data_IF_103438462391
#
_entry.id   IF_103438462391
#
_cell.length_a   1.000
_cell.length_b   1.000
_cell.length_c   1.000
_cell.angle_alpha   90.00
_cell.angle_beta   90.00
_cell.angle_gamma   90.00
#
_symmetry.space_group_name_H-M   'P 1'
#
loop_
_entity.id
_entity.type
_entity.pdbx_description
1 polymer ?
#
# COMPACT_ATOMS: atom_id res chain seq x y z
N UNK A 1 -18.30 -5.83 -46.97
CA UNK A 1 -18.49 -6.25 -45.71
C UNK A 1 -17.31 -7.29 -44.54
N UNK A 2 -17.61 -8.25 -45.29
CA UNK A 2 -16.59 -9.46 -45.12
C UNK A 2 -14.97 -9.41 -44.37
N UNK A 3 -14.49 -7.93 -45.53
CA UNK A 3 -13.34 -7.67 -44.97
C UNK A 3 -12.95 -6.79 -43.93
N UNK A 4 -13.81 -6.02 -43.67
CA UNK A 4 -13.92 -4.92 -42.40
C UNK A 4 -13.45 -6.20 -41.41
N UNK A 5 -14.49 -7.28 -41.17
CA UNK A 5 -14.73 -8.15 -39.92
C UNK A 5 -13.39 -8.84 -39.63
N UNK A 6 -12.58 -9.65 -40.53
CA UNK A 6 -11.46 -9.84 -40.92
C UNK A 6 -10.45 -8.93 -39.94
N UNK A 7 -10.16 -7.62 -40.64
CA UNK A 7 -9.52 -7.09 -39.80
C UNK A 7 -9.45 -6.55 -38.71
N UNK A 8 -10.75 -6.42 -38.27
CA UNK A 8 -11.18 -6.01 -36.90
C UNK A 8 -10.34 -7.08 -36.14
N UNK A 9 -10.74 -8.58 -36.72
CA UNK A 9 -10.56 -9.54 -36.03
C UNK A 9 -8.99 -9.63 -35.49
N UNK A 10 -8.03 -9.13 -36.67
CA UNK A 10 -6.61 -9.29 -36.31
C UNK A 10 -6.16 -8.13 -35.19
N UNK A 11 -6.89 -7.02 -35.69
CA UNK A 11 -6.19 -5.92 -34.23
C UNK A 11 -6.43 -6.42 -32.93
N UNK A 12 -7.78 -7.27 -33.00
CA UNK A 12 -8.03 -7.54 -31.61
C UNK A 12 -6.87 -8.46 -31.24
N UNK A 13 -6.33 -9.81 -32.09
CA UNK A 13 -5.75 -10.57 -31.89
C UNK A 13 -4.12 -10.11 -31.43
N UNK A 14 -3.46 -8.68 -31.88
CA UNK A 14 -2.53 -8.16 -32.05
C UNK A 14 -2.61 -7.66 -30.54
N UNK A 15 -3.83 -6.53 -30.37
CA UNK A 15 -3.78 -5.98 -29.05
C UNK A 15 -3.91 -6.95 -27.74
N UNK A 16 -4.32 -8.23 -27.90
CA UNK A 16 -4.69 -9.29 -26.67
C UNK A 16 -2.98 -9.74 -26.50
N UNK A 17 -2.52 -10.22 -27.77
CA UNK A 17 -0.78 -10.14 -27.64
C UNK A 17 -0.03 -9.82 -26.62
N UNK A 18 0.22 -8.25 -27.54
CA UNK A 18 0.59 -7.34 -26.58
C UNK A 18 0.27 -6.99 -25.14
N UNK A 19 -1.07 -7.13 -24.59
CA UNK A 19 -1.06 -7.01 -23.36
C UNK A 19 -0.64 -8.23 -22.65
N UNK A 20 -0.61 -9.56 -23.16
CA UNK A 20 -0.02 -10.87 -22.66
C UNK A 20 1.29 -11.16 -22.06
N UNK A 21 2.06 -10.12 -23.50
CA UNK A 21 3.65 -9.85 -23.54
C UNK A 21 4.51 -9.01 -22.57
N UNK A 22 2.63 -7.74 -22.12
CA UNK A 22 3.12 -7.06 -21.14
C UNK A 22 3.13 -7.38 -19.98
N UNK A 23 2.03 -8.69 -19.27
CA UNK A 23 1.63 -9.16 -18.25
C UNK A 23 3.71 -10.31 -17.60
N UNK A 24 3.74 -11.14 -18.90
CA UNK A 24 4.98 -11.68 -18.90
C UNK A 24 6.17 -11.02 -18.17
N UNK A 25 6.48 -9.95 -18.73
CA UNK A 25 7.31 -8.72 -19.02
C UNK A 25 7.69 -8.56 -17.41
N UNK A 26 6.48 -8.45 -16.86
CA UNK A 26 6.27 -8.54 -15.27
C UNK A 26 6.48 -9.47 -14.56
N UNK A 27 6.38 -10.44 -14.37
CA UNK A 27 6.77 -11.88 -13.91
C UNK A 27 7.25 -11.74 -12.90
N UNK A 28 8.77 -11.01 -12.83
CA UNK A 28 9.49 -11.04 -11.78
C UNK A 28 8.85 -9.46 -10.27
N UNK A 29 8.03 -8.98 -10.72
CA UNK A 29 6.96 -7.47 -10.20
C UNK A 29 5.73 -7.98 -9.64
N UNK A 30 5.20 -9.51 -8.73
CA UNK A 30 4.13 -9.31 -8.49
C UNK A 30 2.76 -8.17 -8.54
N UNK A 31 3.87 -7.31 -7.60
CA UNK A 31 2.42 -6.13 -8.06
C UNK A 31 2.06 -5.76 -9.35
N UNK A 32 2.53 -5.85 -10.23
CA UNK A 32 2.60 -5.12 -11.51
C UNK A 32 2.47 -6.48 -12.08
N UNK A 33 2.50 -7.99 -12.33
CA UNK A 33 2.17 -8.75 -12.74
C UNK A 33 0.66 -8.60 -12.22
N UNK A 34 -0.36 -8.80 -11.27
CA UNK A 34 -1.03 -9.12 -10.89
C UNK A 34 -2.19 -7.68 -11.26
N UNK A 35 -1.45 -6.41 -11.15
CA UNK A 35 -2.50 -5.42 -11.76
C UNK A 35 -2.46 -5.49 -13.24
N UNK A 36 -2.06 -5.47 -13.96
CA UNK A 36 -1.85 -6.08 -15.35
C UNK A 36 -2.62 -7.26 -15.50
N UNK A 37 -2.97 -8.24 -14.99
CA UNK A 37 -3.69 -9.78 -15.18
C UNK A 37 -4.71 -9.17 -15.00
N UNK A 38 -5.09 -8.47 -13.69
CA UNK A 38 -6.25 -8.25 -13.74
C UNK A 38 -6.81 -7.66 -14.74
N UNK A 39 -6.49 -6.61 -15.03
CA UNK A 39 -7.01 -5.99 -16.35
C UNK A 39 -7.75 -6.62 -17.40
N UNK A 40 -6.42 -7.58 -17.89
CA UNK A 40 -6.96 -8.51 -18.59
C UNK A 40 -8.18 -9.66 -18.26
N UNK A 41 -8.09 -10.19 -17.41
CA UNK A 41 -9.19 -10.93 -16.61
C UNK A 41 -10.57 -10.41 -16.73
N UNK A 42 -10.37 -8.95 -15.96
CA UNK A 42 -11.89 -7.92 -15.87
C UNK A 42 -12.48 -7.19 -16.82
N UNK A 43 -11.25 -7.07 -17.72
CA UNK A 43 -11.99 -6.13 -19.29
C UNK A 43 -11.67 -4.80 -18.85
N UNK A 44 -12.10 -3.29 -19.04
CA UNK A 44 -12.10 -2.15 -18.41
C UNK A 44 -13.65 -2.56 -17.85
N UNK A 45 -12.97 -2.10 -16.51
CA UNK A 45 -14.45 -1.62 -15.30
C UNK A 45 -14.27 -0.18 -15.18
N UNK A 46 -15.27 0.57 -15.62
CA UNK A 46 -15.47 2.22 -15.44
C UNK A 46 -15.17 2.38 -13.74
N UNK A 47 -14.82 2.84 -13.15
CA UNK A 47 -13.86 3.34 -11.84
C UNK A 47 -15.25 4.61 -11.62
N UNK A 48 -16.63 3.79 -10.91
CA UNK A 48 -17.55 4.69 -10.04
C UNK A 48 -16.77 5.21 -8.79
N UNK A 49 -16.06 6.42 -9.25
CA UNK A 49 -15.86 7.50 -8.03
C UNK A 49 -16.90 8.29 -7.79
N UNK A 50 -17.82 8.00 -7.37
CA UNK A 50 -19.75 8.07 -7.03
C UNK A 50 -20.04 7.59 -5.79
N UNK A 51 -20.46 8.83 -4.94
CA UNK A 51 -20.92 8.41 -3.12
C UNK A 51 -22.05 9.00 -3.20
N UNK A 52 -22.93 8.29 -2.22
CA UNK A 52 -24.08 8.93 -2.05
C UNK A 52 -24.08 9.63 -0.78
N UNK A 53 -24.46 10.89 -0.45
CA UNK A 53 -23.90 11.40 1.20
C UNK A 53 -25.17 11.11 1.95
N UNK A 54 -25.05 11.98 3.02
CA UNK A 54 -26.10 11.55 4.00
C UNK A 54 -27.99 12.38 3.76
N UNK A 55 -27.78 13.46 2.84
CA UNK A 55 -28.62 13.62 2.14
C UNK A 55 -29.15 13.09 1.07
N UNK A 56 -28.79 12.17 0.79
CA UNK A 56 -29.29 10.75 0.24
C UNK A 56 -29.00 11.22 -1.86
N UNK A 57 -28.08 12.53 -1.50
CA UNK A 57 -28.16 12.94 -3.07
C UNK A 57 -26.53 12.19 -3.62
N UNK A 58 -26.41 12.09 -4.71
CA UNK A 58 -25.34 11.19 -6.02
C UNK A 58 -24.49 12.57 -5.79
N UNK A 59 -23.20 12.38 -5.12
CA UNK A 59 -21.47 12.75 -5.23
C UNK A 59 -21.12 12.41 -6.44
N UNK A 60 -20.26 13.46 -7.11
CA UNK A 60 -19.20 12.82 -8.34
C UNK A 60 -17.99 13.64 -7.81
N UNK A 61 -17.85 15.01 -7.41
CA UNK A 61 -16.82 15.65 -7.14
C UNK A 61 -15.69 14.89 -5.98
N UNK A 62 -14.97 14.95 -6.94
CA UNK A 62 -13.78 14.18 -5.93
C UNK A 62 -13.37 14.78 -4.56
N UNK A 63 -13.77 16.57 -4.19
CA UNK A 63 -12.86 17.03 -3.53
C UNK A 63 -14.14 16.84 -2.22
N UNK A 64 -15.43 16.56 -2.70
CA UNK A 64 -16.42 16.05 -1.79
C UNK A 64 -16.75 14.87 -1.40
N UNK A 65 -16.37 13.74 -2.05
CA UNK A 65 -15.85 13.07 -1.91
C UNK A 65 -15.17 12.62 -0.66
N UNK A 66 -13.73 13.56 -1.03
CA UNK A 66 -12.82 13.44 0.19
C UNK A 66 -13.13 13.80 1.35
N UNK A 67 -14.07 15.35 1.31
CA UNK A 67 -14.46 15.53 2.79
C UNK A 67 -15.50 14.49 3.57
N UNK A 68 -16.64 14.04 2.42
CA UNK A 68 -16.86 13.14 3.11
C UNK A 68 -16.45 11.86 4.13
N UNK A 69 -15.25 11.57 3.16
CA UNK A 69 -14.45 10.38 4.01
C UNK A 69 -13.72 10.89 5.03
N UNK A 70 -13.18 12.41 5.08
CA UNK A 70 -12.47 12.57 6.25
C UNK A 70 -13.64 13.03 7.53
N UNK A 71 -14.93 13.52 7.08
CA UNK A 71 -15.91 13.38 8.11
C UNK A 71 -16.21 11.99 8.89
N UNK A 72 -16.19 11.06 7.83
CA UNK A 72 -16.60 10.39 8.65
C UNK A 72 -15.75 8.81 9.56
N UNK A 73 -13.65 9.36 8.95
CA UNK A 73 -12.94 8.56 9.84
C UNK A 73 -12.78 9.04 10.63
N UNK A 74 -12.91 10.80 10.94
CA UNK A 74 -13.10 11.56 11.57
C UNK A 74 -13.53 11.33 13.47
N UNK A 75 -14.98 10.97 12.86
CA UNK A 75 -16.24 10.55 13.99
C UNK A 75 -16.01 9.29 14.22
N UNK A 76 -15.27 8.28 13.36
CA UNK A 76 -14.94 6.82 13.64
C UNK A 76 -14.41 6.65 14.61
N UNK A 77 -13.06 7.17 13.96
CA UNK A 77 -11.32 7.50 14.86
C UNK A 77 -11.78 8.10 16.23
N UNK A 78 -12.06 8.94 16.28
CA UNK A 78 -11.88 9.89 17.50
C UNK A 78 -13.22 9.69 18.12
N UNK A 79 -13.67 8.50 18.17
CA UNK A 79 -14.81 8.53 19.32
C UNK A 79 -14.73 8.74 20.52
N UNK A 80 -15.13 9.00 21.61
CA UNK A 80 -14.77 8.91 22.81
C UNK A 80 -14.50 7.53 23.69
N UNK A 81 -13.81 7.41 24.36
CA UNK A 81 -13.02 6.00 24.66
C UNK A 81 -14.11 5.69 25.86
N UNK A 82 -14.80 4.74 25.69
CA UNK A 82 -15.67 3.90 26.87
C UNK A 82 -15.10 3.87 28.03
N UNK A 83 -15.61 3.06 29.05
CA UNK A 83 -14.59 2.83 30.07
C UNK A 83 -14.03 1.24 30.03
N UNK A 84 -14.82 0.57 29.03
CA UNK A 84 -14.86 -0.52 28.49
C UNK A 84 -13.66 -0.72 27.54
N UNK A 85 -12.74 0.53 27.06
CA UNK A 85 -11.92 0.28 26.23
C UNK A 85 -10.41 0.30 27.01
N UNK A 86 -10.29 0.14 28.04
CA UNK A 86 -9.40 0.46 28.95
C UNK A 86 -8.89 -0.81 30.01
N UNK A 87 -8.49 -1.96 29.09
CA UNK A 87 -7.73 -2.68 29.35
C UNK A 87 -5.71 -2.43 29.87
N UNK A 88 -5.70 -1.96 30.50
CA UNK A 88 -4.56 -2.06 31.01
C UNK A 88 -4.14 -3.36 31.54
N UNK A 89 -3.45 -4.02 30.49
CA UNK A 89 -2.56 -5.19 30.71
C UNK A 89 -1.40 -4.91 31.31
N UNK A 90 -1.03 -4.29 32.60
CA UNK A 90 0.05 -4.23 33.42
C UNK A 90 0.84 -5.66 32.79
N UNK A 91 1.96 -5.77 31.84
CA UNK A 91 2.65 -6.73 31.73
C UNK A 91 4.15 -6.39 32.41
N UNK A 92 4.08 -6.97 33.65
CA UNK A 92 5.25 -6.88 34.57
C UNK A 92 6.04 -7.84 33.72
N UNK A 93 7.09 -7.77 33.00
CA UNK A 93 7.80 -8.58 32.31
C UNK A 93 9.18 -8.50 33.27
N UNK A 94 9.97 -9.36 32.86
CA UNK A 94 11.68 -9.74 33.60
C UNK A 94 12.41 -8.87 32.46
N UNK A 95 12.60 -7.80 32.70
CA UNK A 95 13.85 -7.95 31.28
C UNK A 95 14.78 -8.72 30.86
N UNK A 96 14.37 -8.95 30.02
CA UNK A 96 16.26 -10.07 29.45
C UNK A 96 17.01 -9.35 29.03
N UNK A 97 17.82 -9.62 29.77
CA UNK A 97 19.25 -9.13 29.37
C UNK A 97 19.54 -9.61 27.92
N UNK A 98 19.12 -8.26 26.99
CA UNK A 98 19.46 -8.20 25.50
C UNK A 98 20.89 -7.61 25.41
N UNK A 99 21.72 -8.48 24.66
CA UNK A 99 23.02 -7.86 24.00
C UNK A 99 22.60 -6.78 23.54
N UNK A 100 23.66 -5.65 22.95
CA UNK A 100 23.38 -4.68 21.93
C UNK A 100 23.59 -5.28 20.61
N UNK A 101 22.59 -4.59 19.74
CA UNK A 101 22.83 -4.96 18.62
C UNK A 101 23.92 -4.22 17.78
N UNK A 102 24.18 -5.44 16.68
CA UNK A 102 25.46 -4.69 15.84
C UNK A 102 25.49 -4.37 14.81
N UNK A 103 26.27 -3.85 13.75
CA UNK A 103 25.36 -2.87 12.78
C UNK A 103 24.80 -3.62 11.76
N UNK A 104 25.94 -4.60 11.62
CA UNK A 104 25.65 -5.59 10.54
C UNK A 104 24.18 -6.35 10.47
N UNK A 105 23.63 -6.74 11.72
CA UNK A 105 22.21 -6.99 12.15
C UNK A 105 21.20 -5.82 11.62
N UNK A 106 21.53 -4.63 12.14
CA UNK A 106 20.68 -3.40 11.93
C UNK A 106 20.36 -3.53 10.17
N UNK A 107 21.59 -3.40 9.24
CA UNK A 107 21.54 -3.52 7.89
C UNK A 107 20.83 -4.63 7.61
N UNK A 108 20.88 -6.09 7.59
CA UNK A 108 20.16 -7.25 7.63
C UNK A 108 18.64 -7.13 7.49
N UNK A 109 18.13 -6.61 8.93
CA UNK A 109 16.67 -5.87 9.15
C UNK A 109 16.46 -4.74 8.18
N UNK A 110 17.14 -3.71 7.83
CA UNK A 110 16.56 -2.71 7.19
C UNK A 110 16.33 -3.12 5.82
N UNK A 111 17.27 -3.96 5.24
CA UNK A 111 17.06 -4.65 4.31
C UNK A 111 16.30 -5.01 3.49
N UNK A 112 15.33 -6.27 4.59
CA UNK A 112 14.71 -7.22 4.73
C UNK A 112 13.45 -6.45 5.13
N UNK A 113 13.15 -5.19 5.27
CA UNK A 113 11.69 -4.98 5.10
C UNK A 113 11.40 -4.55 4.02
N UNK A 114 9.75 -4.90 4.21
CA UNK A 114 8.93 -4.96 2.69
C UNK A 114 8.58 -3.60 2.33
N UNK A 115 8.78 -3.38 0.79
CA UNK A 115 8.48 -2.22 0.09
C UNK A 115 7.37 -2.11 -0.11
N UNK A 116 6.70 -1.00 -0.48
CA UNK A 116 5.09 -0.22 -0.63
C UNK A 116 4.20 -0.71 0.52
N UNK A 117 4.88 -0.80 1.37
CA UNK A 117 3.95 -0.74 3.26
C UNK A 117 3.74 0.81 3.10
N UNK A 118 2.49 1.31 3.87
CA UNK A 118 1.71 1.98 4.77
C UNK A 118 3.12 2.85 6.18
N UNK A 119 3.58 4.19 5.43
CA UNK A 119 4.38 4.16 6.85
C UNK A 119 3.80 4.10 8.40
N UNK A 120 4.47 4.33 9.36
CA UNK A 120 3.97 5.05 10.84
C UNK A 120 3.00 5.96 10.72
N UNK A 121 2.86 6.32 11.94
CA UNK A 121 2.90 7.47 12.32
C UNK A 121 4.00 8.81 12.36
N UNK A 122 5.53 8.14 12.35
CA UNK A 122 6.34 8.70 11.40
C UNK A 122 6.26 9.24 10.30
N UNK A 123 5.80 8.80 9.62
CA UNK A 123 5.35 8.64 8.14
C UNK A 123 7.01 8.53 7.07
N UNK A 124 7.57 7.65 7.91
CA UNK A 124 9.04 7.09 7.21
C UNK A 124 8.44 5.69 6.26
N UNK A 125 9.18 5.33 5.34
CA UNK A 125 8.78 4.44 4.75
C UNK A 125 10.12 3.39 4.48
N UNK A 126 9.65 2.12 4.29
CA UNK A 126 10.79 0.94 4.34
C UNK A 126 11.75 1.36 2.79
N UNK A 127 11.51 2.24 1.95
CA UNK A 127 12.44 2.65 0.83
C UNK A 127 13.24 3.57 1.41
N UNK A 128 12.72 4.46 2.02
CA UNK A 128 14.22 5.54 3.06
C UNK A 128 14.47 4.97 3.58
N UNK A 129 14.81 4.03 4.62
CA UNK A 129 15.28 3.26 5.20
C UNK A 129 16.27 2.80 4.55
N UNK A 130 16.00 1.88 3.56
CA UNK A 130 16.89 1.12 2.61
C UNK A 130 17.51 1.56 1.64
N UNK A 131 17.30 3.35 1.08
CA UNK A 131 17.80 4.30 0.00
C UNK A 131 19.10 4.90 0.93
N UNK A 132 18.80 5.24 2.18
CA UNK A 132 19.84 6.44 3.05
C UNK A 132 21.09 5.67 2.93
N UNK A 133 21.41 4.13 3.07
CA UNK A 133 22.79 3.78 2.81
C UNK A 133 23.23 3.58 3.92
N UNK A 134 25.01 3.75 3.93
CA UNK A 134 25.39 3.43 5.67
C UNK A 134 24.93 4.20 6.88
N UNK A 135 24.83 5.71 5.85
CA UNK A 135 24.66 6.46 7.09
C UNK A 135 23.68 6.47 8.22
N UNK A 136 22.16 6.36 7.13
CA UNK A 136 21.12 5.46 7.56
C UNK A 136 21.19 4.73 8.90
N UNK A 137 21.96 3.26 8.40
CA UNK A 137 22.29 2.28 9.05
C UNK A 137 23.09 3.08 10.94
N UNK A 138 23.93 3.37 10.46
CA UNK A 138 24.57 4.29 12.08
C UNK A 138 23.22 4.70 12.52
N UNK A 139 22.81 5.69 12.05
CA UNK A 139 21.83 6.75 12.74
C UNK A 139 20.35 5.79 13.47
N UNK A 140 20.28 4.58 12.67
CA UNK A 140 19.00 3.82 13.26
C UNK A 140 20.13 2.91 14.20
N UNK A 141 20.90 2.44 14.05
CA UNK A 141 21.69 1.72 15.35
C UNK A 141 21.66 2.91 16.23
N UNK A 142 22.23 4.21 16.56
CA UNK A 142 22.40 4.60 17.44
C UNK A 142 21.19 5.21 18.06
N UNK A 143 20.13 5.10 17.22
CA UNK A 143 18.53 5.21 17.70
C UNK A 143 18.45 4.25 18.83
N UNK A 144 18.56 2.66 18.61
CA UNK A 144 17.89 1.72 19.37
C UNK A 144 19.46 1.50 20.70
N UNK A 145 20.41 1.89 20.17
CA UNK A 145 21.33 1.87 21.59
C UNK A 145 20.77 3.20 22.40
N UNK A 146 20.69 3.81 21.96
CA UNK A 146 20.12 5.01 23.14
C UNK A 146 19.07 4.99 23.95
N UNK A 147 18.47 4.09 23.34
CA UNK A 147 16.70 3.80 23.65
C UNK A 147 17.13 2.76 24.92
#
# INVERSE_FOLDING_TARGET
MILKLKSESQAVRLYTKELITTVEENKKNPRQFFEKSRRIKQGFKPQTNMMINDNTELVTDKKEIAEIFKTHFENFLNRPKSISDEREDIMITVEPNIVEPIREEIAKIINSLKNNKSPGEDQITAELLKHGGKQMVNDVHKVIIEI
#
